data_IF_520018815919
#
_entry.id   IF_520018815919
#
_cell.length_a   1.000
_cell.length_b   1.000
_cell.length_c   1.000
_cell.angle_alpha   90.00
_cell.angle_beta   90.00
_cell.angle_gamma   90.00
#
_symmetry.space_group_name_H-M   'P 1'
#
loop_
_entity.id
_entity.type
_entity.pdbx_description
1 polymer ?
#
# COMPACT_ATOMS: atom_id res chain seq x y z
N UNK A 1 -5.49 -4.27 -16.01
CA UNK A 1 -4.58 -2.62 -15.57
C UNK A 1 -6.07 -2.82 -14.53
N UNK A 2 -5.47 -2.83 -13.10
CA UNK A 2 -6.04 -1.81 -12.24
C UNK A 2 -6.02 -0.69 -11.70
N UNK A 3 -6.88 0.39 -11.69
CA UNK A 3 -6.86 1.68 -11.81
C UNK A 3 -7.36 2.60 -10.17
N UNK A 4 -5.62 2.61 -9.54
CA UNK A 4 -5.99 3.19 -8.17
C UNK A 4 -6.74 4.76 -8.58
N UNK A 5 -7.45 4.67 -7.35
CA UNK A 5 -7.54 6.47 -7.80
C UNK A 5 -8.04 6.82 -5.76
N UNK A 6 -7.13 7.49 -5.35
CA UNK A 6 -6.86 8.65 -4.51
C UNK A 6 -7.93 9.26 -3.75
N UNK A 7 -8.91 9.19 -2.69
CA UNK A 7 -10.02 10.10 -2.72
C UNK A 7 -9.79 10.95 -1.72
N UNK A 8 -10.58 11.77 -0.70
CA UNK A 8 -10.53 12.09 0.51
C UNK A 8 -9.14 13.15 1.12
N UNK A 9 -9.05 13.13 2.48
CA UNK A 9 -7.78 13.20 2.92
C UNK A 9 -6.13 12.30 2.52
N UNK A 10 -6.54 11.23 1.86
CA UNK A 10 -5.77 10.52 0.97
C UNK A 10 -4.78 11.12 0.26
N UNK A 11 -5.22 11.93 -0.10
CA UNK A 11 -4.45 12.71 -1.53
C UNK A 11 -3.60 13.62 -0.52
N UNK A 12 -3.97 14.60 0.60
CA UNK A 12 -2.87 15.02 0.89
C UNK A 12 -1.80 14.32 1.73
N UNK A 13 -2.06 13.06 1.66
CA UNK A 13 -0.69 12.02 2.30
C UNK A 13 0.12 11.66 1.14
N UNK A 14 -0.82 10.79 0.38
CA UNK A 14 -0.61 10.03 -0.94
C UNK A 14 -0.08 10.97 -1.90
N UNK A 15 1.08 11.26 -2.10
CA UNK A 15 1.33 11.91 -3.90
C UNK A 15 1.41 10.48 -4.77
N UNK A 16 1.66 9.74 -4.73
CA UNK A 16 1.40 8.48 -6.09
C UNK A 16 1.75 6.88 -5.00
N UNK A 17 0.56 6.30 -6.27
CA UNK A 17 0.85 5.06 -5.72
C UNK A 17 1.02 3.73 -7.27
N UNK A 18 1.71 2.68 -7.07
CA UNK A 18 1.66 1.68 -8.00
C UNK A 18 1.19 0.07 -7.57
N UNK A 19 0.93 -0.55 -8.10
CA UNK A 19 0.61 -1.90 -8.25
C UNK A 19 1.10 -2.87 -9.24
N UNK A 20 1.85 -3.69 -9.05
CA UNK A 20 2.67 -4.73 -9.56
C UNK A 20 2.53 -5.97 -9.52
N UNK A 21 1.84 -6.89 -10.64
CA UNK A 21 1.64 -8.37 -10.09
C UNK A 21 2.65 -9.00 -11.05
N UNK A 22 3.65 -9.60 -10.51
CA UNK A 22 4.30 -10.15 -11.36
C UNK A 22 4.72 -12.28 -11.11
N UNK A 23 4.56 -12.66 -11.95
CA UNK A 23 4.69 -14.43 -11.94
C UNK A 23 6.17 -14.47 -11.18
N UNK A 24 5.76 -15.64 -10.51
CA UNK A 24 7.02 -16.29 -9.98
C UNK A 24 7.05 -17.71 -9.83
N UNK A 25 8.21 -18.22 -9.29
CA UNK A 25 7.85 -19.66 -9.34
C UNK A 25 7.05 -20.24 -8.92
N UNK A 26 6.37 -19.90 -7.63
CA UNK A 26 5.19 -20.31 -6.84
C UNK A 26 4.23 -19.72 -6.84
N UNK A 27 3.76 -18.62 -7.63
CA UNK A 27 2.52 -17.78 -7.85
C UNK A 27 2.74 -16.54 -8.47
N UNK A 28 2.34 -15.38 -8.08
CA UNK A 28 2.37 -14.23 -8.07
C UNK A 28 2.75 -13.38 -6.94
N UNK A 29 3.96 -12.29 -7.17
CA UNK A 29 4.61 -11.65 -6.36
C UNK A 29 3.63 -10.46 -6.25
N UNK A 30 3.12 -9.67 -5.38
CA UNK A 30 2.71 -8.37 -5.73
C UNK A 30 3.22 -7.58 -5.03
N UNK A 31 3.51 -6.34 -5.52
CA UNK A 31 4.06 -5.07 -4.94
C UNK A 31 2.93 -3.66 -4.98
N UNK A 32 2.69 -3.12 -3.89
CA UNK A 32 2.04 -2.24 -3.75
C UNK A 32 3.70 -0.70 -3.23
N UNK A 33 3.54 -0.06 -4.04
CA UNK A 33 4.27 1.15 -3.82
C UNK A 33 3.48 2.48 -3.61
N UNK A 34 3.83 2.99 -2.70
CA UNK A 34 3.29 4.46 -1.93
C UNK A 34 4.18 5.54 -1.85
N UNK A 35 3.77 6.36 -2.51
CA UNK A 35 4.93 7.79 -2.26
C UNK A 35 3.83 8.65 -1.54
N UNK A 36 4.48 9.24 -0.27
CA UNK A 36 4.01 9.96 0.65
C UNK A 36 4.53 11.58 0.05
N UNK A 37 3.10 12.34 0.27
CA UNK A 37 3.85 13.95 0.29
C UNK A 37 4.83 14.64 1.55
N UNK A 38 5.81 13.70 1.88
CA UNK A 38 6.86 13.47 3.22
C UNK A 38 7.84 14.80 3.09
N UNK A 39 7.46 16.03 2.85
CA UNK A 39 8.28 17.05 2.75
C UNK A 39 8.43 17.30 4.03
N UNK A 40 8.99 18.66 4.17
CA UNK A 40 10.16 19.08 5.71
C UNK A 40 8.83 19.43 7.02
N UNK A 41 7.67 19.50 6.67
CA UNK A 41 6.76 19.85 7.56
C UNK A 41 6.30 18.33 8.63
N UNK A 42 6.26 17.06 8.20
CA UNK A 42 6.13 15.94 8.37
C UNK A 42 7.14 15.24 9.54
N UNK A 43 8.60 15.94 8.84
CA UNK A 43 10.15 15.31 9.67
C UNK A 43 9.92 15.70 11.31
N UNK A 44 8.81 16.28 11.67
CA UNK A 44 9.00 16.45 13.16
C UNK A 44 7.91 15.40 14.05
N UNK A 45 6.62 15.04 13.19
CA UNK A 45 5.72 14.38 13.68
C UNK A 45 6.05 12.62 13.09
N UNK A 46 6.66 12.65 11.64
CA UNK A 46 6.59 11.33 11.15
C UNK A 46 6.86 10.09 11.87
N UNK A 47 7.71 9.42 12.54
CA UNK A 47 8.36 8.36 12.51
C UNK A 47 6.72 7.39 13.62
N UNK A 48 6.73 7.75 14.50
CA UNK A 48 5.33 7.08 14.88
C UNK A 48 4.23 6.72 13.56
N UNK A 49 3.71 8.12 12.89
CA UNK A 49 2.72 7.65 11.95
C UNK A 49 2.83 7.46 10.46
N UNK A 50 4.10 7.13 10.19
CA UNK A 50 4.50 6.35 9.07
C UNK A 50 4.82 4.87 9.66
N UNK A 51 5.06 4.79 10.80
CA UNK A 51 5.27 3.58 11.29
C UNK A 51 4.26 2.66 11.17
N UNK A 52 3.11 3.33 11.70
CA UNK A 52 1.25 2.95 11.91
C UNK A 52 1.30 2.96 10.46
N UNK A 53 0.99 4.17 9.21
CA UNK A 53 0.80 3.59 7.89
C UNK A 53 1.56 2.17 7.56
N UNK A 54 2.82 2.18 7.43
CA UNK A 54 3.15 0.95 6.88
C UNK A 54 2.78 -0.33 7.60
N UNK A 55 2.67 -0.22 8.78
CA UNK A 55 1.88 -1.59 9.80
C UNK A 55 0.59 -1.91 9.27
N UNK A 56 -0.27 -1.00 9.01
CA UNK A 56 -1.51 -1.10 8.15
C UNK A 56 -1.63 -1.53 7.39
N UNK A 57 -0.97 -0.86 6.38
CA UNK A 57 -0.31 -1.64 4.72
C UNK A 57 0.07 -2.97 4.62
N UNK A 58 0.81 -3.23 5.39
CA UNK A 58 0.75 -4.54 6.07
C UNK A 58 -0.27 -5.62 5.87
N UNK A 59 -0.95 -5.36 7.17
CA UNK A 59 -1.91 -5.96 7.89
C UNK A 59 -3.17 -6.19 6.01
N UNK A 60 -3.53 -4.93 5.67
CA UNK A 60 -4.14 -4.72 4.37
C UNK A 60 -3.79 -5.56 3.06
N UNK A 61 -2.65 -6.03 3.09
CA UNK A 61 -1.93 -6.75 2.80
C UNK A 61 -1.92 -8.47 2.77
N UNK A 62 -1.81 -8.63 3.83
CA UNK A 62 -2.43 -10.05 4.59
C UNK A 62 -3.55 -10.46 4.22
N UNK A 63 -4.47 -9.65 4.69
CA UNK A 63 -6.32 -9.67 4.19
C UNK A 63 -6.46 -9.84 2.94
N UNK A 64 -5.47 -9.02 1.54
CA UNK A 64 -6.29 -9.05 0.73
C UNK A 64 -5.71 -10.89 -0.17
N UNK A 65 -4.64 -10.94 0.51
CA UNK A 65 -3.80 -12.62 0.07
C UNK A 65 -5.28 -13.71 0.50
N UNK A 66 -5.15 -13.59 2.15
CA UNK A 66 -5.85 -14.25 2.72
C UNK A 66 -7.55 -14.56 1.43
N UNK A 67 -8.02 -13.39 0.99
CA UNK A 67 -9.43 -13.19 0.53
C UNK A 67 -9.09 -13.27 -0.86
N UNK A 68 -8.00 -13.38 -1.70
CA UNK A 68 -7.23 -14.03 -2.89
C UNK A 68 -7.39 -15.33 -2.76
N UNK A 69 -7.09 -15.88 -1.60
CA UNK A 69 -6.52 -17.33 -1.46
C UNK A 69 -7.60 -18.60 -0.92
N UNK A 70 -8.52 -17.37 -0.49
CA UNK A 70 -9.85 -18.55 -0.54
C UNK A 70 -11.17 -18.43 -1.56
N UNK A 71 -11.00 -17.37 -2.64
CA UNK A 71 -11.43 -16.83 -3.50
C UNK A 71 -11.31 -17.99 -4.75
N UNK A 72 -9.96 -18.72 -4.48
CA UNK A 72 -9.27 -19.64 -5.65
C UNK A 72 -9.93 -21.37 -4.71
N UNK A 73 -10.56 -21.59 -3.47
CA UNK A 73 -10.73 -22.44 -3.53
C UNK A 73 -12.23 -22.73 -3.41
#
# INVERSE_FOLDING_TARGET
MYRFKTVGALKLILARGSFEIEPSEKGSIFTATLDFHMGKLISKVAKKTVRNISQHMIEEGENLKKILERSLS
#
